data_IF_706845548533
#
_entry.id   IF_706845548533
#
_cell.length_a   1.000
_cell.length_b   1.000
_cell.length_c   1.000
_cell.angle_alpha   90.00
_cell.angle_beta   90.00
_cell.angle_gamma   90.00
#
_symmetry.space_group_name_H-M   'P 1'
#
loop_
_entity.id
_entity.type
_entity.pdbx_description
1 polymer ?
#
# COMPACT_ATOMS: atom_id res chain seq x y z
N UNK A 1 8.31 -10.66 -8.59
CA UNK A 1 9.31 -9.26 -8.71
C UNK A 1 9.67 -9.02 -7.65
N UNK A 2 11.07 -7.92 -7.24
CA UNK A 2 11.60 -7.79 -6.16
C UNK A 2 11.00 -6.24 -4.91
N UNK A 3 11.24 -6.51 -3.86
CA UNK A 3 10.94 -5.12 -3.02
C UNK A 3 11.64 -3.93 -3.71
N UNK A 4 10.36 -3.12 -3.37
CA UNK A 4 10.85 -1.24 -4.08
C UNK A 4 10.64 -0.53 -2.75
N UNK A 5 11.56 0.34 -2.52
CA UNK A 5 12.10 1.11 -1.29
C UNK A 5 11.99 2.53 -1.73
N UNK A 6 11.08 3.53 -0.95
CA UNK A 6 10.52 4.75 -1.35
C UNK A 6 11.10 5.39 0.24
N UNK A 7 12.60 5.97 0.10
CA UNK A 7 13.31 6.47 1.28
C UNK A 7 12.70 8.24 1.44
N UNK A 8 12.57 8.69 2.70
CA UNK A 8 12.40 9.87 2.70
C UNK A 8 12.51 10.62 3.90
N UNK A 9 12.66 12.02 4.15
CA UNK A 9 13.18 12.52 5.45
C UNK A 9 12.24 11.72 6.88
N UNK A 10 13.30 11.76 7.56
CA UNK A 10 12.28 10.79 8.86
C UNK A 10 11.33 11.86 9.05
N UNK A 11 10.06 10.92 9.42
CA UNK A 11 8.70 11.64 9.99
C UNK A 11 8.45 10.88 11.10
N UNK A 12 7.69 11.23 11.96
CA UNK A 12 6.90 10.78 12.84
C UNK A 12 5.93 10.59 13.13
N UNK A 13 5.07 9.73 12.42
CA UNK A 13 3.63 9.29 12.03
C UNK A 13 3.15 8.14 12.68
N UNK A 14 2.17 8.09 12.77
CA UNK A 14 1.18 6.97 12.70
C UNK A 14 0.36 6.30 11.91
N UNK A 15 -0.04 6.61 10.71
CA UNK A 15 -0.63 6.59 9.66
C UNK A 15 0.32 6.60 8.45
N UNK A 16 0.13 5.84 7.35
CA UNK A 16 1.02 5.95 6.29
C UNK A 16 0.07 5.53 5.27
N UNK A 17 -0.35 6.73 4.23
CA UNK A 17 -0.39 6.52 2.69
C UNK A 17 0.41 6.35 1.81
N UNK A 18 -0.19 5.52 0.75
CA UNK A 18 0.52 5.02 -0.36
C UNK A 18 -0.89 5.74 -1.01
N UNK A 19 -0.04 6.33 -2.11
CA UNK A 19 -1.01 7.10 -3.42
C UNK A 19 -0.76 6.86 -4.56
N UNK A 20 -1.08 5.40 -5.38
CA UNK A 20 -0.78 5.44 -6.46
C UNK A 20 -1.28 5.97 -7.75
N UNK A 21 -0.53 6.75 -8.71
CA UNK A 21 -1.17 7.44 -9.60
C UNK A 21 -1.38 7.02 -10.89
N UNK A 22 -0.36 6.31 -11.01
CA UNK A 22 -0.50 5.17 -12.47
C UNK A 22 0.33 3.70 -12.08
N UNK A 23 -0.26 3.18 -13.27
CA UNK A 23 0.66 1.52 -13.39
C UNK A 23 1.75 1.72 -14.90
N UNK A 24 2.58 0.61 -14.02
CA UNK A 24 3.67 0.57 -14.93
C UNK A 24 2.95 0.17 -16.48
N UNK A 25 2.20 -0.92 -17.01
CA UNK A 25 1.61 -1.25 -17.98
C UNK A 25 0.40 -0.04 -18.83
N UNK A 26 -0.11 0.83 -17.90
CA UNK A 26 -0.66 2.42 -18.52
C UNK A 26 -1.73 1.99 -17.83
N UNK A 27 -2.43 1.15 -17.39
CA UNK A 27 -3.67 0.58 -17.07
C UNK A 27 -4.26 1.34 -16.01
N UNK A 28 -5.43 1.35 -15.17
CA UNK A 28 -5.96 2.11 -14.46
C UNK A 28 -6.15 1.44 -13.01
N UNK A 29 -5.36 0.20 -13.28
CA UNK A 29 -5.43 -0.60 -11.68
C UNK A 29 -3.95 -0.44 -11.02
N UNK A 30 -3.99 -0.97 -9.78
CA UNK A 30 -3.40 -0.81 -8.48
C UNK A 30 -3.31 -1.78 -8.01
N UNK A 31 -2.05 -2.71 -7.69
CA UNK A 31 -1.90 -3.81 -6.89
C UNK A 31 -0.85 -3.88 -6.14
N UNK A 32 -1.13 -4.43 -4.61
CA UNK A 32 0.07 -4.79 -3.78
C UNK A 32 -0.08 -5.79 -3.21
N UNK A 33 0.98 -6.65 -2.99
CA UNK A 33 1.21 -8.01 -2.63
C UNK A 33 1.86 -8.07 -0.93
N UNK A 34 2.56 -6.57 -0.90
CA UNK A 34 2.93 -6.12 0.75
C UNK A 34 3.64 -4.72 0.57
N UNK A 35 2.78 -4.37 1.83
CA UNK A 35 3.46 -3.39 2.20
C UNK A 35 4.37 -3.38 3.53
N UNK A 36 5.52 -2.78 3.45
CA UNK A 36 6.81 -2.52 4.83
C UNK A 36 6.64 -0.90 5.18
N UNK A 37 6.90 -0.60 6.40
CA UNK A 37 7.65 0.38 6.73
C UNK A 37 9.11 0.18 7.45
N UNK A 38 10.00 1.23 6.84
CA UNK A 38 11.19 1.12 7.34
C UNK A 38 11.41 2.16 8.44
N UNK A 39 12.08 1.97 9.78
CA UNK A 39 12.03 2.84 11.13
C UNK A 39 13.42 3.53 10.80
N UNK A 40 14.16 4.69 12.12
CA UNK A 40 15.19 5.27 12.19
C UNK A 40 16.07 4.18 11.93
N UNK A 41 16.21 3.19 12.53
CA UNK A 41 17.48 1.94 12.30
C UNK A 41 17.60 1.54 11.12
N UNK A 42 16.52 1.72 9.96
CA UNK A 42 16.77 0.83 8.61
C UNK A 42 16.43 -0.15 8.50
N UNK A 43 15.71 -0.94 9.56
CA UNK A 43 14.83 -2.08 9.81
C UNK A 43 13.41 -1.93 9.29
N UNK A 44 12.83 -2.95 8.91
CA UNK A 44 11.42 -3.18 8.97
C UNK A 44 10.85 -2.72 10.45
N UNK A 45 9.60 -2.16 10.72
CA UNK A 45 9.01 -2.01 11.66
C UNK A 45 7.96 -3.06 11.69
N UNK A 46 7.95 -3.76 13.28
CA UNK A 46 7.17 -5.26 13.09
C UNK A 46 5.43 -4.56 12.64
N UNK A 47 4.81 -5.16 12.01
CA UNK A 47 3.62 -5.30 11.99
C UNK A 47 2.35 -5.46 12.70
N UNK A 48 2.83 -5.83 14.06
CA UNK A 48 1.90 -6.38 15.07
C UNK A 48 1.44 -4.51 15.49
N UNK A 49 -0.28 -4.97 15.52
CA UNK A 49 -1.18 -4.26 15.97
C UNK A 49 -1.56 -3.01 14.49
N UNK A 50 -0.64 -3.03 13.82
CA UNK A 50 -1.16 -2.34 12.17
C UNK A 50 -2.60 -2.90 11.59
N UNK A 51 -3.29 -2.36 11.04
CA UNK A 51 -4.07 -1.99 10.50
C UNK A 51 -4.29 -1.22 8.90
N UNK A 52 -4.93 -2.18 7.97
CA UNK A 52 -5.86 -1.26 6.80
C UNK A 52 -6.39 -0.78 7.51
N UNK A 53 -6.58 0.80 7.50
CA UNK A 53 -8.01 1.52 7.57
C UNK A 53 -8.58 1.69 6.47
N UNK A 54 -8.55 1.80 5.19
CA UNK A 54 -9.13 2.51 4.51
C UNK A 54 -8.39 1.99 2.96
N UNK A 55 -8.86 1.49 1.78
CA UNK A 55 -8.67 1.41 0.70
C UNK A 55 -9.91 2.18 -0.56
N UNK A 56 -9.47 2.54 -0.79
CA UNK A 56 -10.36 3.27 -2.13
C UNK A 56 -10.68 2.60 -3.18
N UNK A 57 -10.33 1.06 -3.67
CA UNK A 57 -11.15 0.28 -4.35
C UNK A 57 -10.68 -1.12 -3.59
N UNK A 58 -11.63 -2.23 -4.42
CA UNK A 58 -10.76 -3.51 -3.96
C UNK A 58 -11.44 -4.42 -4.66
N UNK A 59 -11.04 -5.21 -5.59
CA UNK A 59 -11.78 -6.64 -6.40
C UNK A 59 -11.29 -8.03 -5.40
N UNK A 60 -13.28 -7.69 -4.64
CA UNK A 60 -13.35 -8.93 -3.82
C UNK A 60 -14.36 -10.01 -4.75
N UNK A 61 -14.80 -10.18 -6.19
CA UNK A 61 -15.73 -10.53 -6.53
C UNK A 61 -15.15 -11.51 -7.93
N UNK A 62 -14.09 -11.51 -8.42
CA UNK A 62 -13.46 -11.62 -9.18
C UNK A 62 -11.84 -12.36 -8.97
N UNK A 63 -11.74 -11.77 -8.18
CA UNK A 63 -10.46 -12.60 -6.68
C UNK A 63 -10.43 -12.17 -6.07
N UNK A 64 -9.90 -12.64 -5.53
CA UNK A 64 -9.36 -12.66 -3.49
C UNK A 64 -8.40 -11.09 -3.66
N UNK A 65 -8.59 -10.33 -4.20
CA UNK A 65 -8.12 -8.85 -3.99
C UNK A 65 -8.06 -7.73 -2.61
N UNK A 66 -8.65 -8.37 -1.81
CA UNK A 66 -8.99 -7.48 -0.49
C UNK A 66 -7.76 -6.85 -0.28
N UNK A 67 -7.64 -5.43 0.19
CA UNK A 67 -6.63 -4.76 0.90
C UNK A 67 -5.75 -5.12 1.65
N UNK A 68 -6.53 -5.89 3.02
CA UNK A 68 -5.57 -6.73 3.83
C UNK A 68 -4.82 -7.72 3.28
N UNK A 69 -4.44 -8.04 2.51
CA UNK A 69 -3.91 -8.75 1.77
C UNK A 69 -2.59 -8.63 1.53
N UNK A 70 -2.31 -6.87 1.19
CA UNK A 70 -0.97 -5.74 1.14
C UNK A 70 -0.14 -5.96 2.52
N UNK A 71 -0.94 -6.41 3.87
CA UNK A 71 -0.38 -6.79 4.78
C UNK A 71 -0.50 -8.32 5.43
N UNK A 72 -0.63 -9.19 4.48
CA UNK A 72 -0.62 -10.65 5.68
C UNK A 72 0.44 -11.28 5.39
N UNK A 73 1.69 -10.78 4.81
CA UNK A 73 3.32 -11.03 4.85
C UNK A 73 3.19 -12.07 4.14
N UNK A 74 2.25 -12.63 2.55
CA UNK A 74 2.32 -13.52 2.26
C UNK A 74 2.58 -12.74 0.79
N UNK A 75 3.67 -12.82 -0.12
CA UNK A 75 4.19 -12.39 -1.54
C UNK A 75 3.02 -13.10 -2.51
N UNK A 76 2.34 -14.23 -2.48
CA UNK A 76 2.11 -14.69 -3.55
C UNK A 76 0.05 -14.26 -3.36
N UNK A 77 -0.46 -13.59 -2.19
CA UNK A 77 -1.38 -12.99 -2.13
C UNK A 77 -1.03 -11.52 -2.45
N UNK A 78 -2.09 -10.63 -2.94
CA UNK A 78 -2.17 -9.11 -3.58
C UNK A 78 -3.26 -8.30 -2.97
N UNK A 79 -3.24 -7.51 -2.63
CA UNK A 79 -4.52 -6.13 -2.97
C UNK A 79 -4.33 -6.09 -4.53
N UNK A 80 -5.80 -5.47 -4.71
CA UNK A 80 -6.21 -5.34 -6.11
C UNK A 80 -7.11 -4.49 -6.30
N UNK A 81 -7.20 -3.65 -6.92
CA UNK A 81 -8.44 -2.57 -7.20
C UNK A 81 -9.17 -3.32 -7.79
N UNK A 82 -10.42 -2.56 -8.13
CA UNK A 82 -11.85 -3.37 -8.20
C UNK A 82 -11.42 -3.51 -10.37
N UNK A 83 -11.53 -4.28 -10.76
CA UNK A 83 -11.53 -4.80 -12.25
C UNK A 83 -12.87 -5.66 -12.76
N UNK A 84 -13.42 -6.29 -11.76
CA UNK A 84 -14.53 -7.47 -12.48
C UNK A 84 -15.87 -6.28 -12.25
N UNK A 85 -16.51 -6.37 -13.34
CA UNK A 85 -18.16 -5.16 -12.86
C UNK A 85 -17.82 -3.97 -12.74
N UNK A 86 -16.63 -3.22 -12.89
CA UNK A 86 -16.24 -2.33 -12.87
C UNK A 86 -14.89 -1.63 -12.60
N UNK A 87 -14.47 -1.06 -12.95
CA UNK A 87 -13.64 -0.07 -13.07
C UNK A 87 -13.12 1.56 -12.45
N UNK A 88 -12.54 1.68 -11.19
CA UNK A 88 -12.56 2.44 -10.50
C UNK A 88 -10.91 3.23 -11.01
N UNK A 89 -11.08 4.90 -11.60
CA UNK A 89 -10.06 5.16 -12.14
C UNK A 89 -9.15 6.11 -10.90
N UNK A 90 -7.91 5.85 -11.12
CA UNK A 90 -6.29 6.21 -10.05
C UNK A 90 -7.44 8.06 -10.21
N UNK A 91 -6.70 8.32 -9.28
CA UNK A 91 -5.87 7.84 -7.80
C UNK A 91 -6.18 6.75 -6.95
N UNK A 92 -5.36 6.07 -6.46
CA UNK A 92 -5.74 5.08 -5.29
C UNK A 92 -5.12 4.75 -4.64
N UNK A 93 -5.70 4.58 -3.50
CA UNK A 93 -5.25 4.76 -1.79
C UNK A 93 -5.00 3.35 -1.16
N UNK A 94 -3.90 3.45 -0.37
CA UNK A 94 -4.11 2.41 0.62
C UNK A 94 -3.80 3.13 2.11
N UNK A 95 -4.37 3.24 2.96
CA UNK A 95 -4.02 3.74 4.34
C UNK A 95 -3.72 3.36 5.68
N UNK A 96 -2.46 2.96 6.15
CA UNK A 96 -2.06 1.86 7.46
C UNK A 96 -2.53 2.23 8.59
N UNK A 97 -2.80 2.21 9.66
CA UNK A 97 -2.57 2.55 10.90
C UNK A 97 -1.48 1.69 11.57
N UNK A 98 -0.50 2.09 12.00
CA UNK A 98 0.78 1.66 12.43
C UNK A 98 0.36 0.83 13.93
N UNK A 99 -0.48 1.60 14.39
CA UNK A 99 -0.95 1.06 15.99
C UNK A 99 -0.83 2.24 17.04
N UNK A 100 0.67 2.76 16.69
CA UNK A 100 0.98 3.68 17.36
C UNK A 100 2.03 4.97 16.62
N UNK A 101 2.46 5.96 17.50
CA UNK A 101 3.42 7.03 16.65
C UNK A 101 4.85 6.29 16.78
N UNK A 102 5.66 6.31 15.71
CA UNK A 102 7.05 5.78 15.13
C UNK A 102 7.44 6.81 14.07
N UNK A 103 8.87 6.71 14.38
CA UNK A 103 10.26 7.62 13.53
C UNK A 103 9.71 6.84 12.53
N UNK A 104 9.02 6.78 10.96
CA UNK A 104 9.32 6.40 9.57
C UNK A 104 10.30 6.96 8.95
N UNK A 105 11.06 6.44 8.11
CA UNK A 105 11.83 6.85 6.74
C UNK A 105 11.90 6.23 5.41
N UNK A 106 11.07 4.87 5.32
CA UNK A 106 11.04 5.28 3.99
C UNK A 106 9.38 3.72 4.06
N UNK A 107 8.74 3.62 2.51
CA UNK A 107 7.83 2.86 2.57
C UNK A 107 8.48 1.88 1.38
N UNK A 108 8.54 0.17 1.81
CA UNK A 108 8.70 -0.30 1.02
C UNK A 108 7.20 -0.99 0.31
N UNK A 109 7.60 -1.25 -0.78
CA UNK A 109 6.46 -1.89 -1.71
C UNK A 109 6.51 -2.79 -2.36
N UNK A 110 5.72 -4.32 -2.82
CA UNK A 110 5.99 -5.59 -3.03
C UNK A 110 4.60 -5.27 -4.30
N UNK A 111 5.36 -5.75 -5.71
CA UNK A 111 4.02 -5.35 -6.97
C UNK A 111 3.50 -7.06 -6.65
N UNK A 112 2.27 -7.72 -7.30
CA UNK A 112 1.72 -8.89 -6.95
C UNK A 112 2.83 -9.29 -7.93
N UNK A 113 3.16 -10.88 -7.68
CA UNK A 113 4.43 -11.74 -8.16
C UNK A 113 3.97 -12.36 -9.65
N UNK A 114 2.87 -12.59 -10.11
CA UNK A 114 2.08 -13.02 -11.03
C UNK A 114 2.63 -12.40 -12.33
N UNK A 115 1.74 -11.15 -12.65
CA UNK A 115 0.97 -10.50 -13.36
C UNK A 115 1.89 -9.06 -13.40
N UNK A 116 1.69 -8.38 -14.56
CA UNK A 116 2.03 -6.78 -14.96
C UNK A 116 1.04 -5.74 -14.44
N UNK A 117 -0.57 -6.41 -14.63
CA UNK A 117 -1.66 -5.56 -14.24
C UNK A 117 -1.29 -4.37 -13.01
N UNK A 118 -1.69 -3.41 -13.16
CA UNK A 118 -1.86 -2.58 -11.87
C UNK A 118 -0.33 -2.48 -10.74
N UNK A 119 0.67 -3.09 -11.85
CA UNK A 119 1.65 -2.67 -10.68
C UNK A 119 2.29 -1.58 -10.75
N UNK A 120 2.17 -0.17 -9.77
CA UNK A 120 2.03 0.92 -9.16
C UNK A 120 3.68 1.40 -10.45
N UNK A 121 3.19 2.76 -10.54
CA UNK A 121 4.67 3.48 -11.50
C UNK A 121 4.81 4.65 -10.64
N UNK A 122 3.96 5.69 -11.07
CA UNK A 122 4.15 6.82 -9.71
C UNK A 122 3.18 7.10 -8.63
N UNK A 123 3.86 7.45 -7.75
CA UNK A 123 3.28 7.27 -6.27
C UNK A 123 3.62 8.65 -5.93
N UNK A 124 2.47 8.82 -4.62
CA UNK A 124 2.99 9.45 -3.78
C UNK A 124 2.85 8.96 -1.96
N UNK A 125 3.79 9.07 -0.84
CA UNK A 125 3.42 8.82 0.14
C UNK A 125 3.12 10.10 1.54
N UNK A 126 2.34 9.92 2.02
CA UNK A 126 2.11 10.62 3.17
C UNK A 126 1.73 10.42 4.55
N UNK A 127 2.74 10.39 5.23
CA UNK A 127 2.85 10.10 6.40
C UNK A 127 2.25 11.28 8.01
N UNK A 128 1.69 10.72 8.79
CA UNK A 128 0.98 11.68 9.64
C UNK A 128 1.13 10.89 11.34
N UNK A 129 0.74 11.97 12.32
CA UNK A 129 0.36 11.49 13.87
C UNK A 129 -0.85 11.26 14.16
N UNK A 130 -2.02 11.93 13.14
CA UNK A 130 -3.54 11.92 12.95
C UNK A 130 -4.02 11.03 12.01
N UNK A 131 -4.96 10.83 12.17
CA UNK A 131 -6.21 9.86 11.05
C UNK A 131 -5.97 11.37 10.10
N UNK A 132 -5.92 10.50 8.57
CA UNK A 132 -6.51 11.53 7.45
C UNK A 132 -7.90 11.88 7.66
N UNK A 133 -8.12 13.20 7.42
CA UNK A 133 -9.88 13.22 7.01
C UNK A 133 -10.77 12.67 6.19
N UNK A 134 -11.32 12.55 6.93
CA UNK A 134 -12.55 11.61 6.28
C UNK A 134 -12.05 9.84 6.64
N UNK A 135 -11.09 9.26 7.32
CA UNK A 135 -11.49 8.41 8.29
C UNK A 135 -11.69 8.15 9.51
#
# INVERSE_FOLDING_TARGET
>A
MRWQTAAFNAVSARFVCLEALSSLPGDNFATCAELNVLGESGQELPKSGWKLVYASSEEVFGEDGAADRALDSDRDTFWHTRWDGAQDPPPHYLVVDLGEVQTVTALRYLPRQDQSNGRINSYRIYARDEPFPGL
#
